data_IF_113954939323
#
_entry.id   IF_113954939323
#
_cell.length_a   1.000
_cell.length_b   1.000
_cell.length_c   1.000
_cell.angle_alpha   90.00
_cell.angle_beta   90.00
_cell.angle_gamma   90.00
#
_symmetry.space_group_name_H-M   'P 1'
#
loop_
_entity.id
_entity.type
_entity.pdbx_description
1 polymer ?
#
# COMPACT_ATOMS: atom_id res chain seq x y z
N UNK A 1 -2.75 6.47 -7.66
CA UNK A 1 -2.56 4.97 -7.23
C UNK A 1 -2.41 5.32 -5.84
N UNK A 2 -2.88 4.24 -4.99
CA UNK A 2 -2.50 4.03 -3.79
C UNK A 2 -2.19 3.21 -3.53
N UNK A 3 -1.39 2.66 -2.45
CA UNK A 3 -0.32 1.26 -2.27
C UNK A 3 -0.69 1.26 -0.25
N UNK A 4 -1.33 0.09 -0.21
CA UNK A 4 -1.67 0.02 1.79
C UNK A 4 0.07 -0.88 1.85
N UNK A 5 -0.03 -0.51 3.38
CA UNK A 5 1.22 -1.59 3.11
C UNK A 5 1.64 -1.47 4.82
N UNK A 6 2.59 -1.70 5.06
CA UNK A 6 3.49 -2.05 6.66
C UNK A 6 5.36 -2.09 6.33
N UNK A 7 5.79 -1.74 6.65
CA UNK A 7 7.20 -1.66 6.80
C UNK A 7 7.89 -3.04 7.68
N UNK A 8 7.34 -3.69 8.21
CA UNK A 8 7.60 -4.50 8.82
C UNK A 8 7.31 -6.09 7.81
N UNK A 9 6.46 -5.63 6.66
CA UNK A 9 6.32 -6.61 6.12
C UNK A 9 7.15 -7.25 4.89
N UNK A 10 7.54 -8.11 4.63
CA UNK A 10 8.32 -8.70 3.72
C UNK A 10 8.18 -8.74 2.01
N UNK A 11 7.03 -8.48 1.69
CA UNK A 11 6.53 -8.53 0.43
C UNK A 11 6.23 -6.81 -0.06
N UNK A 12 5.80 -6.31 1.37
CA UNK A 12 5.68 -4.38 1.13
C UNK A 12 6.94 -4.14 1.08
N UNK A 13 8.18 -5.07 1.37
CA UNK A 13 9.39 -4.08 1.53
C UNK A 13 9.70 -4.03 -0.08
N UNK A 14 9.62 -5.15 -0.71
CA UNK A 14 9.96 -5.95 -2.16
C UNK A 14 9.41 -4.74 -3.25
N UNK A 15 7.99 -4.68 -2.82
CA UNK A 15 7.02 -3.63 -3.92
C UNK A 15 7.90 -2.47 -3.39
N UNK A 16 8.11 -1.73 -2.54
CA UNK A 16 8.42 -0.48 -2.12
C UNK A 16 10.12 -0.27 -2.77
N UNK A 17 10.63 -0.94 -2.76
CA UNK A 17 12.02 -1.13 -3.20
C UNK A 17 12.20 -1.45 -5.05
N UNK A 18 11.22 -2.31 -5.42
CA UNK A 18 10.64 -1.89 -6.86
C UNK A 18 10.08 -0.65 -7.43
N UNK A 19 9.52 -0.14 -6.82
CA UNK A 19 8.46 1.17 -6.79
C UNK A 19 10.03 2.56 -7.06
N UNK A 20 11.23 2.18 -6.03
CA UNK A 20 11.91 3.13 -5.99
C UNK A 20 12.99 2.72 -6.95
N UNK A 21 13.48 1.66 -7.32
CA UNK A 21 14.44 1.22 -8.68
C UNK A 21 13.40 1.68 -9.87
N UNK A 22 12.25 1.96 -9.92
CA UNK A 22 11.70 2.02 -11.36
C UNK A 22 11.67 3.53 -11.32
N UNK A 23 11.80 4.00 -10.19
CA UNK A 23 11.44 5.80 -10.10
C UNK A 23 10.00 6.13 -10.50
N UNK A 24 8.89 5.61 -10.17
CA UNK A 24 7.80 6.00 -10.26
C UNK A 24 7.07 5.80 -8.76
N UNK A 25 8.00 6.35 -7.83
CA UNK A 25 7.31 7.11 -6.50
C UNK A 25 6.00 7.83 -6.65
N UNK A 26 6.33 8.79 -7.14
CA UNK A 26 5.23 10.15 -7.73
C UNK A 26 4.16 9.81 -7.89
N UNK A 27 4.23 8.55 -8.82
CA UNK A 27 2.20 7.57 -9.14
C UNK A 27 1.84 7.51 -8.07
N UNK A 28 2.31 6.93 -6.68
CA UNK A 28 1.64 6.35 -5.66
C UNK A 28 1.82 7.05 -4.63
N UNK A 29 0.41 6.79 -3.94
CA UNK A 29 0.21 7.74 -2.38
C UNK A 29 0.25 6.45 -1.54
N UNK A 30 1.24 6.74 -0.70
CA UNK A 30 1.61 5.36 0.48
C UNK A 30 0.97 5.59 1.57
N UNK A 31 0.49 4.62 1.68
CA UNK A 31 -0.79 4.64 2.80
C UNK A 31 -0.20 3.11 3.98
N UNK A 32 0.44 3.58 4.93
CA UNK A 32 1.27 2.78 5.89
C UNK A 32 0.46 2.55 7.09
N UNK A 33 -0.24 1.09 7.09
CA UNK A 33 -1.61 0.79 7.82
C UNK A 33 -1.02 0.47 9.29
N UNK A 34 0.51 0.21 9.68
CA UNK A 34 0.34 0.52 10.94
C UNK A 34 0.79 1.91 11.65
N UNK A 35 0.96 2.90 10.89
CA UNK A 35 1.53 4.02 11.30
C UNK A 35 0.04 4.65 11.55
N UNK A 36 -0.93 4.76 10.37
CA UNK A 36 -2.26 5.24 10.24
C UNK A 36 -3.55 3.94 10.57
N UNK A 37 -4.22 4.00 11.59
CA UNK A 37 -5.32 2.88 11.65
C UNK A 37 -6.18 3.14 10.83
N UNK A 38 -6.71 4.30 10.25
CA UNK A 38 -7.55 4.70 9.15
C UNK A 38 -7.61 4.27 7.95
N UNK A 39 -6.29 3.80 7.34
CA UNK A 39 -6.18 3.07 6.36
C UNK A 39 -6.13 1.64 6.85
N UNK A 40 -5.98 0.87 7.79
CA UNK A 40 -6.43 0.09 7.55
C UNK A 40 -7.69 -0.05 7.90
N UNK A 41 -8.25 0.07 7.56
CA UNK A 41 -10.03 0.41 8.10
C UNK A 41 -10.59 0.62 6.60
N UNK A 42 -9.74 1.56 5.76
CA UNK A 42 -10.00 1.60 4.50
C UNK A 42 -10.24 0.71 3.93
N UNK A 43 -9.06 -0.41 3.97
CA UNK A 43 -8.62 -1.44 3.08
C UNK A 43 -9.41 -2.66 3.14
N UNK A 44 -10.22 -2.76 4.86
CA UNK A 44 -10.85 -3.44 5.11
C UNK A 44 -12.06 -3.01 4.00
N UNK A 45 -12.72 -1.63 3.93
CA UNK A 45 -13.83 -1.33 3.59
C UNK A 45 -13.84 -1.57 1.96
N UNK A 46 -12.52 -1.52 1.26
CA UNK A 46 -12.00 -1.89 -0.07
C UNK A 46 -11.97 -3.37 -0.41
N UNK A 47 -11.85 -4.14 0.05
CA UNK A 47 -11.32 -5.39 -0.22
C UNK A 47 -12.00 -6.42 0.91
N UNK A 48 -11.91 -6.09 1.96
CA UNK A 48 -12.70 -7.01 2.84
C UNK A 48 -11.84 -7.43 4.21
N UNK A 49 -10.76 -7.10 3.20
CA UNK A 49 -9.71 -7.71 4.46
C UNK A 49 -8.67 -6.87 4.77
N UNK A 50 -7.59 -7.43 5.77
CA UNK A 50 -6.54 -6.58 5.73
C UNK A 50 -5.09 -7.31 5.04
N UNK A 51 -4.93 -7.19 4.05
CA UNK A 51 -4.05 -8.02 3.07
C UNK A 51 -3.24 -7.05 2.38
N UNK A 52 -2.13 -7.31 2.72
CA UNK A 52 -0.84 -6.02 2.12
C UNK A 52 0.09 -6.94 1.84
N UNK A 53 0.84 -6.63 0.68
CA UNK A 53 0.87 -5.04 -0.17
C UNK A 53 -0.14 -5.00 -1.07
N UNK A 54 -1.33 -3.89 -0.83
CA UNK A 54 -2.93 -3.49 -1.77
C UNK A 54 -2.32 -3.14 -2.65
N UNK A 55 -2.56 -2.79 -3.55
CA UNK A 55 -2.24 -1.64 -4.76
C UNK A 55 -3.86 -1.23 -5.40
N UNK A 56 -4.36 0.01 -4.99
CA UNK A 56 -5.40 0.80 -5.72
C UNK A 56 -5.13 1.76 -6.58
N UNK A 57 -5.71 1.13 -7.91
CA UNK A 57 -5.89 2.27 -9.00
C UNK A 57 -6.89 2.95 -9.18
N UNK A 58 -7.04 3.88 -9.85
CA UNK A 58 -8.41 4.90 -9.87
C UNK A 58 -9.68 4.34 -10.89
N UNK A 59 -9.55 2.98 -10.88
CA UNK A 59 -10.04 2.33 -11.82
C UNK A 59 -11.06 1.18 -10.94
N UNK A 60 -10.25 1.18 -9.85
CA UNK A 60 -10.98 0.15 -9.14
C UNK A 60 -9.60 -0.75 -8.56
#
# INVERSE_FOLDING_TARGET
>A
MELYFYEDCEYSQIVLSTISTLKIKYKFTFKDILLNPDYAKELVELTGDVMVPCLVTQDG
#
